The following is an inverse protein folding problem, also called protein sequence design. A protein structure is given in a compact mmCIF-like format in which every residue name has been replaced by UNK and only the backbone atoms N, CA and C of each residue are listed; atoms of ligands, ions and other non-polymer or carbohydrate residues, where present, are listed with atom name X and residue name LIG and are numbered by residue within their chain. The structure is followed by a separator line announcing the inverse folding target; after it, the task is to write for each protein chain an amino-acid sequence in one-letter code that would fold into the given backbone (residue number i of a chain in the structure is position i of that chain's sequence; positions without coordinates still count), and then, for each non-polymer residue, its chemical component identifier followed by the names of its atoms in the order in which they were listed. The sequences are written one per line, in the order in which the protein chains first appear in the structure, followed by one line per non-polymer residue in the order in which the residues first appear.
data_IF_806138013156
#
_entry.id   IF_806138013156
#
_cell.length_a   1.000
_cell.length_b   1.000
_cell.length_c   1.000
_cell.angle_alpha   90.00
_cell.angle_beta   90.00
_cell.angle_gamma   90.00
#
_symmetry.space_group_name_H-M   'P 1'
#
loop_
_entity.id
_entity.type
_entity.pdbx_description
1 polymer ?
#
# COMPACT_ATOMS: atom_id res chain seq x y z
N UNK A 1 6.14 -47.71 20.52
CA UNK A 1 5.35 -48.52 19.78
C UNK A 1 3.74 -47.97 20.28
N UNK A 2 2.78 -47.37 19.19
CA UNK A 2 1.30 -47.86 19.60
C UNK A 2 0.53 -47.02 20.69
N UNK A 3 0.09 -46.29 19.91
CA UNK A 3 -1.28 -45.29 20.44
C UNK A 3 -2.46 -46.42 19.88
N UNK A 4 -3.34 -46.61 20.95
CA UNK A 4 -5.02 -47.00 20.88
C UNK A 4 -5.82 -46.52 20.85
N UNK A 5 -6.85 -46.54 19.66
CA UNK A 5 -8.25 -45.69 19.37
C UNK A 5 -9.03 -45.94 20.46
N UNK A 6 -10.14 -44.88 19.92
CA UNK A 6 -11.44 -45.01 20.57
C UNK A 6 -11.74 -44.57 21.63
N UNK A 7 -12.92 -43.72 21.79
CA UNK A 7 -14.41 -44.15 20.96
C UNK A 7 -15.38 -42.31 21.51
N UNK A 8 -16.04 -42.09 20.90
CA UNK A 8 -17.69 -42.10 20.25
C UNK A 8 -18.33 -42.03 21.37
N UNK A 9 -19.17 -40.78 21.43
CA UNK A 9 -20.25 -40.61 22.46
C UNK A 9 -21.19 -39.65 21.37
N UNK A 10 -22.34 -40.23 20.85
CA UNK A 10 -23.29 -39.23 20.28
C UNK A 10 -24.02 -38.38 20.89
N UNK A 11 -24.69 -37.55 21.04
CA UNK A 11 -26.02 -37.03 21.37
C UNK A 11 -26.64 -36.17 20.88
N UNK A 12 -27.63 -36.30 19.89
CA UNK A 12 -28.71 -35.69 19.11
C UNK A 12 -29.50 -35.24 20.04
N UNK A 13 -29.56 -33.42 20.21
CA UNK A 13 -31.27 -32.95 20.32
C UNK A 13 -31.46 -32.16 19.72
N UNK A 14 -32.72 -32.29 18.76
CA UNK A 14 -33.42 -31.59 17.62
C UNK A 14 -34.18 -30.98 18.39
N UNK A 15 -34.73 -30.18 18.74
CA UNK A 15 -35.68 -28.90 19.04
C UNK A 15 -36.27 -27.95 18.51
N UNK A 16 -37.27 -28.00 17.17
CA UNK A 16 -37.96 -27.16 16.71
C UNK A 16 -38.96 -26.38 17.68
N UNK A 17 -38.93 -25.08 17.83
CA UNK A 17 -39.71 -24.05 18.06
C UNK A 17 -40.02 -23.33 17.44
N UNK A 18 -41.44 -23.23 16.63
CA UNK A 18 -41.44 -21.39 15.71
C UNK A 18 -42.21 -20.42 16.57
N UNK A 19 -41.48 -19.69 16.77
CA UNK A 19 -41.70 -18.39 17.27
C UNK A 19 -42.05 -17.26 16.68
N UNK A 20 -43.05 -16.54 15.91
CA UNK A 20 -43.40 -15.42 14.98
C UNK A 20 -42.90 -14.30 15.57
N UNK A 21 -42.09 -13.83 14.12
CA UNK A 21 -40.98 -12.33 15.06
C UNK A 21 -42.44 -11.30 15.45
N UNK A 22 -42.33 -10.96 16.76
CA UNK A 22 -43.03 -9.47 17.25
C UNK A 22 -42.10 -8.56 16.87
N UNK A 23 -42.22 -7.57 15.55
CA UNK A 23 -41.59 -6.68 15.22
C UNK A 23 -41.88 -5.61 16.02
N UNK A 24 -41.11 -5.53 17.61
CA UNK A 24 -40.98 -3.86 18.28
C UNK A 24 -40.06 -3.19 17.51
N UNK A 25 -40.79 -1.87 16.72
CA UNK A 25 -40.08 -1.29 16.01
C UNK A 25 -40.07 0.04 17.63
N UNK A 26 -39.21 0.15 18.49
CA UNK A 26 -39.00 0.67 19.60
C UNK A 26 -38.02 1.59 18.81
N UNK A 27 -38.75 2.68 18.51
CA UNK A 27 -38.73 3.89 18.08
C UNK A 27 -38.41 5.02 18.90
N UNK A 28 -37.01 5.31 19.59
CA UNK A 28 -36.69 6.27 20.21
C UNK A 28 -36.04 7.41 19.86
N UNK A 29 -36.62 8.64 19.40
CA UNK A 29 -36.74 9.99 19.07
C UNK A 29 -36.27 10.67 20.51
N UNK A 30 -35.49 11.26 20.96
CA UNK A 30 -34.58 12.19 20.04
C UNK A 30 -33.36 12.73 20.94
N UNK A 31 -32.24 12.99 20.01
CA UNK A 31 -31.25 13.59 20.54
C UNK A 31 -29.97 13.49 20.90
N UNK A 32 -29.54 13.10 19.76
CA UNK A 32 -27.36 13.62 19.41
C UNK A 32 -27.23 13.15 18.38
N UNK A 33 -27.26 14.31 17.78
CA UNK A 33 -27.12 14.48 16.27
C UNK A 33 -25.51 14.08 15.95
N UNK A 34 -25.06 12.83 15.27
CA UNK A 34 -23.93 12.36 15.00
C UNK A 34 -23.87 11.17 14.19
N UNK A 35 -24.60 10.35 13.25
CA UNK A 35 -23.93 9.56 12.85
C UNK A 35 -21.78 9.55 12.49
N UNK A 36 -21.41 8.76 13.57
CA UNK A 36 -20.03 9.15 13.31
C UNK A 36 -19.70 7.32 11.57
N UNK A 37 -19.73 8.56 11.08
CA UNK A 37 -19.27 8.02 9.63
C UNK A 37 -17.80 7.77 9.16
N UNK A 38 -17.12 7.21 9.89
CA UNK A 38 -15.83 6.95 10.12
C UNK A 38 -15.74 6.11 8.55
N UNK A 39 -15.70 7.48 7.60
CA UNK A 39 -14.80 7.22 6.27
C UNK A 39 -13.66 6.71 6.54
N UNK A 40 -13.72 5.66 6.13
CA UNK A 40 -12.35 4.88 6.29
C UNK A 40 -11.68 5.51 4.81
N UNK A 41 -10.80 6.38 4.62
CA UNK A 41 -10.35 6.89 2.92
C UNK A 41 -8.92 5.53 3.02
N UNK A 42 -9.64 4.66 2.39
CA UNK A 42 -8.95 4.02 1.37
C UNK A 42 -8.05 4.35 0.51
N UNK A 43 -6.95 4.36 0.64
CA UNK A 43 -5.94 5.48 -0.05
C UNK A 43 -6.30 5.06 -1.95
N UNK A 44 -6.46 6.26 -2.75
CA UNK A 44 -7.23 6.14 -3.84
C UNK A 44 -5.83 5.71 -4.90
N UNK A 45 -6.00 4.53 -5.40
CA UNK A 45 -5.39 3.82 -6.04
C UNK A 45 -4.93 4.99 -7.73
N UNK A 46 -3.53 5.09 -8.10
CA UNK A 46 -3.15 5.96 -8.52
C UNK A 46 -4.07 5.84 -10.04
N UNK A 47 -4.05 6.68 -10.73
CA UNK A 47 -5.04 6.85 -11.87
C UNK A 47 -3.88 6.15 -13.17
N UNK A 48 -4.90 5.17 -13.90
CA UNK A 48 -4.01 4.26 -14.85
C UNK A 48 -3.72 5.30 -16.03
N UNK A 49 -2.35 5.21 -16.35
CA UNK A 49 -2.00 6.33 -17.64
C UNK A 49 -1.53 5.27 -18.59
N UNK A 50 -2.67 5.33 -19.85
CA UNK A 50 -2.03 4.95 -20.86
C UNK A 50 -0.93 5.79 -21.48
N UNK A 51 0.24 4.62 -21.19
CA UNK A 51 1.29 5.20 -21.68
C UNK A 51 1.86 4.75 -23.28
N UNK A 52 2.98 5.24 -24.29
CA UNK A 52 2.88 4.53 -25.17
C UNK A 52 4.43 3.78 -25.05
N UNK A 53 4.49 2.72 -25.53
CA UNK A 53 5.86 2.09 -25.90
C UNK A 53 7.18 3.08 -25.49
N UNK A 54 6.79 3.71 -26.32
CA UNK A 54 8.40 5.10 -26.15
C UNK A 54 8.38 5.34 -25.25
N UNK A 55 7.30 5.81 -24.34
CA UNK A 55 7.39 6.22 -23.12
C UNK A 55 7.33 5.22 -22.11
N UNK A 56 7.59 3.95 -21.80
CA UNK A 56 7.79 2.89 -21.36
C UNK A 56 8.96 2.52 -21.33
N UNK A 57 9.56 2.55 -22.48
CA UNK A 57 11.11 2.32 -22.37
C UNK A 57 11.82 3.39 -22.25
N UNK A 58 11.73 5.00 -22.09
CA UNK A 58 12.09 6.04 -21.51
C UNK A 58 12.03 6.24 -19.86
N UNK A 59 10.83 5.42 -19.05
CA UNK A 59 10.71 5.29 -17.94
C UNK A 59 11.40 4.31 -17.44
N UNK A 60 11.46 2.79 -18.32
CA UNK A 60 12.53 1.68 -18.12
C UNK A 60 13.89 2.65 -18.20
N UNK A 61 14.63 2.79 -18.27
CA UNK A 61 15.51 3.57 -18.72
C UNK A 61 16.21 4.50 -17.73
N UNK A 62 15.17 5.28 -17.48
CA UNK A 62 15.24 6.15 -16.39
C UNK A 62 14.95 5.32 -14.87
N UNK A 63 14.65 4.64 -14.53
CA UNK A 63 14.44 3.53 -13.35
C UNK A 63 15.69 2.67 -13.43
N UNK A 64 16.53 2.09 -14.43
CA UNK A 64 17.62 1.68 -14.72
C UNK A 64 18.49 2.72 -14.00
N UNK A 65 18.49 3.50 -14.35
CA UNK A 65 19.35 4.76 -14.54
C UNK A 65 19.85 4.59 -13.05
N UNK A 66 18.46 5.23 -12.10
CA UNK A 66 18.11 5.56 -11.01
C UNK A 66 18.51 4.64 -9.79
N UNK A 67 18.59 2.92 -9.95
CA UNK A 67 18.67 2.59 -9.84
C UNK A 67 20.33 2.22 -9.68
N UNK A 68 21.26 2.04 -10.74
CA UNK A 68 22.46 2.55 -10.21
C UNK A 68 23.10 3.34 -9.45
N UNK A 69 21.99 4.72 -9.67
CA UNK A 69 22.61 6.24 -8.79
C UNK A 69 22.31 5.48 -7.12
N UNK A 70 20.99 4.76 -6.82
CA UNK A 70 21.18 4.25 -5.92
C UNK A 70 21.99 3.36 -5.33
N UNK A 71 22.94 2.53 -6.04
CA UNK A 71 23.47 1.69 -5.78
C UNK A 71 24.99 2.06 -5.84
N UNK A 72 25.28 3.52 -6.02
CA UNK A 72 26.35 3.99 -5.90
C UNK A 72 26.86 4.95 -4.50
N UNK A 73 25.10 4.98 -3.73
CA UNK A 73 25.40 5.58 -2.52
C UNK A 73 25.59 5.05 -1.38
N UNK A 74 24.75 3.41 -1.82
CA UNK A 74 24.93 2.23 -0.74
C UNK A 74 26.55 1.89 -0.37
N UNK A 75 27.43 1.03 0.79
CA UNK A 75 27.95 0.52 1.41
C UNK A 75 27.92 -0.84 0.76
N UNK A 76 29.02 -1.55 0.50
CA UNK A 76 29.10 -2.87 0.11
C UNK A 76 28.17 -3.61 0.96
N UNK A 77 28.18 -3.25 2.06
CA UNK A 77 27.00 -4.58 3.73
C UNK A 77 25.57 -4.22 3.00
N UNK A 78 25.57 -2.68 2.64
CA UNK A 78 23.84 -1.83 2.61
C UNK A 78 23.23 -2.99 1.63
N UNK A 79 24.53 -3.13 0.25
CA UNK A 79 24.12 -3.61 -1.19
C UNK A 79 23.78 -5.22 -0.82
N UNK A 80 24.61 -5.76 -0.28
CA UNK A 80 24.51 -7.25 0.08
C UNK A 80 22.77 -7.56 0.85
N UNK A 81 23.16 -6.93 2.24
CA UNK A 81 21.56 -7.21 3.21
C UNK A 81 20.65 -6.97 2.21
N UNK A 82 20.52 -5.78 1.26
CA UNK A 82 19.30 -5.42 0.40
C UNK A 82 19.04 -6.67 -0.63
N UNK A 83 19.92 -7.02 -1.60
CA UNK A 83 20.13 -8.44 -2.07
C UNK A 83 19.32 -9.38 -1.28
N UNK A 84 20.05 -9.58 -0.07
CA UNK A 84 19.51 -11.11 0.63
C UNK A 84 18.01 -11.09 0.86
N UNK A 85 17.73 -9.74 1.47
CA UNK A 85 16.38 -9.66 1.85
C UNK A 85 15.35 -9.90 0.89
N UNK A 86 15.94 -9.44 -0.37
CA UNK A 86 15.10 -9.26 -1.31
C UNK A 86 15.22 -10.74 -2.02
N UNK A 87 15.74 -11.61 -2.08
CA UNK A 87 16.11 -12.66 -2.18
C UNK A 87 15.14 -13.86 -1.48
N UNK A 88 15.00 -13.36 0.12
CA UNK A 88 14.03 -13.75 0.98
C UNK A 88 12.43 -13.88 0.92
N UNK A 89 12.29 -12.71 -0.27
CA UNK A 89 10.85 -12.18 -0.11
C UNK A 89 10.22 -11.00 0.84
N UNK A 90 10.92 -10.32 1.13
CA UNK A 90 10.69 -9.27 1.64
C UNK A 90 10.84 -8.28 1.06
N UNK A 91 9.44 -7.46 1.52
CA UNK A 91 9.20 -6.31 1.03
C UNK A 91 10.02 -5.77 1.00
N UNK A 92 10.29 -5.13 -0.48
CA UNK A 92 11.32 -3.64 -0.99
C UNK A 92 10.90 -2.66 -0.31
N UNK A 93 10.14 -2.02 0.48
CA UNK A 93 9.98 -0.88 1.12
C UNK A 93 10.26 -0.86 2.94
N UNK A 94 10.05 -2.49 3.02
CA UNK A 94 10.63 -2.68 4.34
C UNK A 94 12.24 -2.96 4.09
N UNK A 95 12.25 -3.58 3.89
CA UNK A 95 14.19 -3.74 2.78
C UNK A 95 14.88 -2.57 3.23
N UNK A 96 14.44 -1.00 2.43
CA UNK A 96 15.08 -0.40 2.51
C UNK A 96 14.76 0.31 4.05
N UNK A 97 13.94 0.36 4.57
CA UNK A 97 13.34 0.71 6.00
C UNK A 97 14.26 0.46 6.85
N UNK A 98 14.73 -0.82 6.76
CA UNK A 98 15.43 -1.99 7.70
C UNK A 98 16.99 -1.44 7.61
N UNK A 99 17.49 -0.53 6.46
CA UNK A 99 18.99 -0.14 6.32
C UNK A 99 18.98 0.98 7.50
N UNK A 100 20.20 0.86 8.06
CA UNK A 100 20.84 2.34 9.17
C UNK A 100 21.40 2.99 7.22
N UNK A 101 21.16 4.18 7.01
CA UNK A 101 21.49 5.18 6.34
C UNK A 101 22.26 6.30 6.94
N UNK A 102 22.78 6.65 7.12
CA UNK A 102 24.02 7.84 7.29
C UNK A 102 22.95 9.11 6.51
N UNK A 103 23.31 10.12 7.03
CA UNK A 103 22.14 11.86 6.95
C UNK A 103 22.50 11.82 5.79
N UNK A 104 23.60 11.91 5.19
CA UNK A 104 24.56 11.97 4.08
C UNK A 104 23.50 11.10 2.59
N UNK A 105 23.81 9.72 2.99
CA UNK A 105 23.35 9.04 1.84
C UNK A 105 21.37 9.46 1.96
N UNK A 106 20.77 9.35 3.12
CA UNK A 106 19.21 10.36 3.18
C UNK A 106 19.38 11.69 1.93
N UNK A 107 20.40 11.86 2.27
CA UNK A 107 19.96 13.21 1.54
C UNK A 107 19.93 13.20 -0.04
N UNK A 108 21.12 12.52 0.18
CA UNK A 108 21.57 12.12 -1.39
C UNK A 108 20.25 10.93 -2.39
N UNK A 109 20.20 10.06 -1.44
CA UNK A 109 18.84 8.75 -1.95
C UNK A 109 17.24 9.94 -2.11
N UNK A 110 17.40 10.72 -1.43
CA UNK A 110 15.91 11.74 -1.56
C UNK A 110 16.28 12.72 -2.87
N UNK A 111 17.17 12.76 -3.46
CA UNK A 111 17.67 13.84 -4.19
C UNK A 111 17.33 12.83 -5.72
N UNK A 112 18.19 11.69 -5.36
CA UNK A 112 18.15 10.73 -6.69
C UNK A 112 16.30 10.65 -6.63
N UNK A 113 16.14 10.24 -5.56
CA UNK A 113 14.60 10.11 -6.01
C UNK A 113 13.69 11.15 -6.63
N UNK A 114 13.74 12.34 -6.12
CA UNK A 114 12.94 13.70 -6.08
C UNK A 114 13.43 14.06 -8.11
N UNK A 115 14.54 13.63 -8.42
CA UNK A 115 15.59 13.97 -9.90
C UNK A 115 14.70 12.73 -10.76
N UNK A 116 14.33 11.71 -10.33
CA UNK A 116 14.05 10.59 -11.07
C UNK A 116 12.04 10.95 -11.62
N UNK A 117 11.95 11.79 -9.93
CA UNK A 117 10.40 11.53 -10.45
C UNK A 117 10.20 12.72 -11.80
N UNK A 118 11.19 13.59 -11.51
CA UNK A 118 11.02 14.89 -12.49
C UNK A 118 11.28 14.34 -13.60
N UNK A 119 11.97 13.54 -14.42
CA UNK A 119 12.14 12.98 -15.20
C UNK A 119 11.18 12.46 -15.93
N UNK A 120 10.74 10.89 -14.90
CA UNK A 120 9.79 10.49 -15.40
C UNK A 120 8.50 11.22 -15.92
N UNK A 121 7.95 12.67 -15.28
CA UNK A 121 6.88 13.39 -15.19
C UNK A 121 7.64 13.92 -16.67
N UNK A 122 8.82 14.42 -17.17
CA UNK A 122 9.20 14.65 -18.19
C UNK A 122 8.81 14.01 -19.26
N UNK A 123 8.49 12.51 -19.63
CA UNK A 123 8.38 11.58 -20.26
C UNK A 123 6.82 11.96 -21.05
N UNK A 124 6.10 11.92 -20.07
CA UNK A 124 4.33 12.46 -19.72
C UNK A 124 3.83 13.16 -20.73
N UNK A 125 2.50 13.17 -21.44
CA UNK A 125 2.04 14.31 -22.37
C UNK A 125 1.56 15.18 -21.06
N UNK A 126 1.06 16.62 -21.65
CA UNK A 126 0.20 17.20 -20.47
C UNK A 126 -0.95 16.74 -20.17
N UNK A 127 -1.57 16.23 -21.17
CA UNK A 127 -3.02 15.46 -20.44
C UNK A 127 -3.02 14.43 -19.04
N UNK A 128 -1.77 13.40 -19.69
CA UNK A 128 -1.07 12.37 -18.43
C UNK A 128 -0.88 13.11 -17.20
N UNK A 129 -0.36 14.38 -16.96
CA UNK A 129 0.24 15.11 -16.20
C UNK A 129 -0.75 15.54 -15.45
N UNK A 130 -1.64 16.57 -15.94
CA UNK A 130 -2.73 16.77 -15.42
C UNK A 130 -3.77 15.78 -14.95
N UNK A 131 -3.45 14.46 -14.95
CA UNK A 131 -4.41 13.67 -14.48
C UNK A 131 -3.83 13.16 -13.20
N UNK A 132 -2.42 13.33 -13.52
CA UNK A 132 -1.58 12.86 -12.46
C UNK A 132 -1.82 13.76 -10.95
N UNK A 133 -1.89 15.18 -11.35
CA UNK A 133 -1.83 16.22 -11.08
C UNK A 133 -3.17 16.22 -10.02
N UNK A 134 -4.29 15.87 -10.47
CA UNK A 134 -5.70 16.29 -10.20
C UNK A 134 -5.46 15.13 -8.99
N UNK A 135 -4.75 13.40 -8.95
CA UNK A 135 -4.93 12.57 -8.57
C UNK A 135 -4.17 13.35 -6.86
N UNK A 136 -3.03 13.90 -7.00
CA UNK A 136 -2.02 13.87 -5.85
C UNK A 136 -2.57 15.21 -5.11
N UNK A 137 -3.78 16.05 -5.65
CA UNK A 137 -4.48 17.10 -5.35
C UNK A 137 -5.40 16.31 -4.42
N UNK A 138 -6.15 15.26 -4.80
CA UNK A 138 -7.40 14.78 -4.03
C UNK A 138 -6.40 13.84 -3.06
N UNK A 139 -5.99 13.09 -3.04
CA UNK A 139 -4.61 12.38 -1.90
C UNK A 139 -4.25 13.50 -1.18
N UNK A 140 -3.91 14.62 -1.55
CA UNK A 140 -3.42 15.83 -0.59
C UNK A 140 -4.86 16.06 0.62
N UNK A 141 -5.73 16.64 -0.36
CA UNK A 141 -6.82 17.18 0.52
C UNK A 141 -7.48 15.65 1.36
N UNK A 142 -7.33 14.65 1.21
CA UNK A 142 -7.31 13.54 2.27
C UNK A 142 -7.18 13.65 3.25
N UNK A 143 -5.23 14.01 3.00
CA UNK A 143 -4.57 13.62 4.32
C UNK A 143 -4.99 15.01 5.34
N UNK A 144 -4.98 16.29 4.55
CA UNK A 144 -5.61 17.40 5.63
C UNK A 144 -6.74 17.41 6.51
N UNK A 145 -7.70 16.05 6.12
CA UNK A 145 -8.91 15.96 6.87
C UNK A 145 -8.57 15.00 7.70
N UNK A 146 -7.95 14.78 7.94
CA UNK A 146 -7.61 13.45 9.22
C UNK A 146 -6.88 14.56 10.31
#
# INVERSE_FOLDING_TARGET
MKLKKLSLFASAIAVAFSITPLAANAQVNSNTNAPQRVSQATPQKPPELKLSEQQINKINQIRSTTRNKIQSVLTEQQRQKIQTDLQAGVNPQQVFASIQFTQQQQSQLQNIMVTSQKEMEGVLTPQQKQTLEKWRASQRSQLQKK
#
